data_IF_929685504494
#
_entry.id   IF_929685504494
#
_cell.length_a   1.000
_cell.length_b   1.000
_cell.length_c   1.000
_cell.angle_alpha   90.00
_cell.angle_beta   90.00
_cell.angle_gamma   90.00
#
_symmetry.space_group_name_H-M   'P 1'
#
loop_
_entity.id
_entity.type
_entity.pdbx_description
1 polymer ?
#
# COMPACT_ATOMS: atom_id res chain seq x y z
N UNK A 1 48.51 -7.30 -29.31
CA UNK A 1 47.19 -6.91 -29.33
C UNK A 1 47.02 -7.33 -27.97
N UNK A 2 46.71 -6.39 -27.02
CA UNK A 2 46.60 -6.37 -25.31
C UNK A 2 45.22 -7.07 -25.37
N UNK A 3 44.85 -8.19 -24.75
CA UNK A 3 43.39 -8.64 -24.40
C UNK A 3 43.18 -7.87 -23.72
N UNK A 4 41.73 -7.05 -24.10
CA UNK A 4 40.75 -6.27 -23.68
C UNK A 4 40.07 -7.21 -21.98
N UNK A 5 40.21 -6.76 -20.90
CA UNK A 5 39.81 -7.16 -19.79
C UNK A 5 38.14 -7.70 -20.11
N UNK A 6 37.62 -8.05 -19.20
CA UNK A 6 36.22 -8.59 -19.50
C UNK A 6 35.70 -7.38 -18.53
N UNK A 7 34.22 -6.97 -19.08
CA UNK A 7 33.60 -6.38 -17.91
C UNK A 7 33.41 -6.55 -16.50
N UNK A 8 33.18 -5.68 -15.36
CA UNK A 8 32.75 -6.05 -14.19
C UNK A 8 31.71 -7.19 -14.19
N UNK A 9 31.58 -7.89 -13.38
CA UNK A 9 30.50 -9.08 -13.23
C UNK A 9 29.67 -7.95 -12.39
N UNK A 10 28.22 -7.26 -12.81
CA UNK A 10 26.97 -6.93 -12.28
C UNK A 10 26.32 -7.82 -11.49
N UNK A 11 27.00 -8.66 -10.58
CA UNK A 11 26.48 -9.57 -9.69
C UNK A 11 25.92 -8.98 -8.63
N UNK A 12 24.53 -9.32 -8.28
CA UNK A 12 23.63 -8.90 -6.75
C UNK A 12 24.78 -7.58 -5.92
N UNK A 13 24.30 -6.16 -6.30
CA UNK A 13 24.19 -5.64 -4.83
C UNK A 13 22.52 -5.65 -4.14
N UNK A 14 22.72 -6.32 -3.32
CA UNK A 14 21.54 -6.34 -2.78
C UNK A 14 21.78 -4.75 -2.19
N UNK A 15 19.77 -4.52 -2.70
CA UNK A 15 19.54 -3.11 -1.91
C UNK A 15 19.81 -2.85 -0.43
N UNK A 16 21.46 -2.22 0.22
CA UNK A 16 21.37 -1.61 1.04
C UNK A 16 20.17 -0.79 1.27
N UNK A 17 19.50 -0.22 2.36
CA UNK A 17 18.61 0.89 2.97
C UNK A 17 20.00 1.73 3.13
N UNK A 18 19.82 2.77 2.20
CA UNK A 18 20.85 3.94 2.16
C UNK A 18 20.06 4.47 3.60
N UNK A 19 21.11 4.48 4.41
CA UNK A 19 21.11 5.95 5.70
C UNK A 19 21.86 6.95 5.28
N UNK A 20 21.85 7.07 4.03
CA UNK A 20 21.98 8.74 3.52
C UNK A 20 20.90 9.19 4.50
N UNK A 21 22.04 10.36 4.82
CA UNK A 21 21.29 11.43 5.76
C UNK A 21 19.92 12.36 4.45
N UNK A 22 18.90 12.33 6.16
CA UNK A 22 17.78 12.22 5.27
C UNK A 22 17.73 13.87 4.97
N UNK A 23 17.99 14.00 3.61
CA UNK A 23 17.94 15.30 2.77
C UNK A 23 16.11 15.81 2.27
N UNK A 24 15.89 16.73 3.85
CA UNK A 24 14.95 16.88 4.19
C UNK A 24 13.76 17.52 2.74
N UNK A 25 14.48 17.90 1.75
CA UNK A 25 14.13 18.43 0.51
C UNK A 25 13.58 17.25 -0.95
N UNK A 26 14.49 15.99 -0.34
CA UNK A 26 13.85 14.75 -1.27
C UNK A 26 12.46 14.73 -0.88
N UNK A 27 11.78 14.52 -1.73
CA UNK A 27 10.27 13.83 -1.02
C UNK A 27 10.43 12.41 -0.85
N UNK A 28 9.74 12.29 0.31
CA UNK A 28 9.17 10.63 0.68
C UNK A 28 8.82 9.53 -0.28
N UNK A 29 9.50 8.41 -0.36
CA UNK A 29 9.24 7.45 -1.82
C UNK A 29 7.97 7.08 -0.83
N UNK A 30 6.72 7.12 -1.76
CA UNK A 30 5.35 6.22 -1.81
C UNK A 30 5.27 4.94 -0.73
N UNK A 31 6.33 4.55 -1.80
CA UNK A 31 6.46 2.95 -1.07
C UNK A 31 6.96 2.78 0.65
N UNK A 32 7.20 3.79 1.10
CA UNK A 32 7.22 3.83 2.66
C UNK A 32 6.03 3.57 3.25
N UNK A 33 4.98 3.98 2.25
CA UNK A 33 3.62 4.18 3.34
C UNK A 33 3.13 3.33 4.22
N UNK A 34 3.43 2.56 4.21
CA UNK A 34 2.94 1.29 4.91
C UNK A 34 4.08 1.19 5.90
N UNK A 35 5.31 1.18 5.96
CA UNK A 35 5.88 1.33 7.36
C UNK A 35 5.67 2.73 7.77
N UNK A 36 5.52 3.77 7.67
CA UNK A 36 4.95 4.95 8.02
C UNK A 36 3.69 4.85 8.71
N UNK A 37 2.93 4.08 8.16
CA UNK A 37 1.45 4.09 8.88
C UNK A 37 1.99 2.95 10.34
N UNK A 38 2.58 1.85 10.30
CA UNK A 38 2.81 1.22 11.64
C UNK A 38 4.03 2.05 12.30
N UNK A 39 4.70 3.09 12.09
CA UNK A 39 5.47 3.96 12.69
C UNK A 39 4.31 5.07 13.45
N UNK A 40 3.79 5.36 13.16
CA UNK A 40 2.71 6.36 13.53
C UNK A 40 1.62 5.49 14.55
N UNK A 41 1.03 4.44 14.19
CA UNK A 41 0.21 3.80 15.27
C UNK A 41 1.40 3.06 16.08
N UNK A 42 2.65 2.83 16.50
CA UNK A 42 3.46 2.42 17.43
C UNK A 42 3.74 4.08 18.34
N UNK A 43 4.16 4.65 17.97
CA UNK A 43 4.72 5.90 18.25
C UNK A 43 4.15 6.56 18.62
N UNK A 44 3.32 7.47 18.27
CA UNK A 44 1.50 8.55 18.32
C UNK A 44 0.74 7.70 18.50
N UNK A 45 0.50 6.19 18.99
CA UNK A 45 -0.55 5.89 19.53
C UNK A 45 -2.27 6.40 19.00
N UNK A 46 -2.03 6.64 17.61
CA UNK A 46 -3.24 7.35 16.82
C UNK A 46 -2.89 6.84 15.58
N UNK A 47 -3.93 6.31 14.71
CA UNK A 47 -4.09 5.52 13.69
C UNK A 47 -3.67 6.68 12.74
N UNK A 48 -2.83 6.76 11.53
CA UNK A 48 -2.86 7.97 10.15
C UNK A 48 -4.03 7.35 9.60
N UNK A 49 -5.19 8.72 9.60
CA UNK A 49 -5.98 8.26 8.78
C UNK A 49 -5.63 8.38 7.18
N UNK A 50 -5.68 6.75 6.68
CA UNK A 50 -5.38 6.99 5.18
C UNK A 50 -6.70 5.96 4.74
N UNK A 51 -6.75 6.35 3.36
CA UNK A 51 -8.09 5.55 2.98
C UNK A 51 -8.20 3.65 3.01
N UNK A 52 -8.96 3.22 3.42
CA UNK A 52 -9.22 1.70 2.96
C UNK A 52 -8.86 1.61 2.00
N UNK A 53 -7.57 0.46 1.72
CA UNK A 53 -7.34 0.23 0.21
C UNK A 53 -8.27 -0.33 -0.98
N UNK A 54 -9.13 0.40 -1.80
CA UNK A 54 -10.07 -0.62 -2.18
C UNK A 54 -9.30 -1.58 -3.20
N UNK A 55 -10.15 -2.71 -3.72
CA UNK A 55 -10.00 -3.63 -4.02
C UNK A 55 -10.44 -4.23 -5.24
N UNK A 56 -9.83 -3.95 -6.30
CA UNK A 56 -9.93 -4.01 -7.81
C UNK A 56 -9.38 -5.17 -8.51
N UNK A 57 -10.85 -5.83 -9.38
CA UNK A 57 -10.21 -7.15 -10.12
C UNK A 57 -9.82 -5.67 -11.57
N UNK A 58 -8.89 -6.70 -12.25
CA UNK A 58 -8.02 -6.03 -13.07
C UNK A 58 -8.07 -6.81 -14.44
N UNK A 59 -8.53 -7.06 -15.21
CA UNK A 59 -8.37 -7.03 -16.67
C UNK A 59 -7.52 -7.09 -17.43
N UNK A 60 -6.60 -8.21 -18.62
CA UNK A 60 -6.35 -8.54 -18.97
C UNK A 60 -5.72 -7.49 -20.11
N UNK A 61 -6.54 -6.74 -20.41
CA UNK A 61 -6.83 -5.49 -21.31
C UNK A 61 -5.39 -4.78 -21.19
N UNK A 62 -5.77 -4.27 -19.59
CA UNK A 62 -4.92 -3.53 -18.56
C UNK A 62 -3.80 -4.09 -18.49
N UNK A 63 -3.51 -5.19 -17.93
CA UNK A 63 -2.19 -5.43 -17.94
C UNK A 63 -1.56 -5.32 -18.90
N UNK A 64 -1.83 -5.64 -19.84
CA UNK A 64 -0.95 -5.58 -21.57
C UNK A 64 -0.78 -4.49 -21.70
N UNK A 65 -1.70 -3.46 -21.70
CA UNK A 65 -1.57 -1.83 -21.64
C UNK A 65 -0.30 -1.42 -20.80
N UNK A 66 -0.64 -1.90 -19.67
CA UNK A 66 0.68 -1.29 -18.66
C UNK A 66 2.19 -1.67 -18.80
N UNK A 67 1.91 -3.28 -19.00
CA UNK A 67 3.31 -4.13 -19.61
C UNK A 67 3.83 -3.15 -20.41
N UNK A 68 3.10 -2.77 -22.17
CA UNK A 68 3.65 -2.20 -22.99
C UNK A 68 4.01 -0.62 -22.80
N UNK A 69 3.64 -0.02 -21.60
CA UNK A 69 3.76 1.17 -21.55
C UNK A 69 5.28 0.79 -20.24
N UNK A 70 5.37 0.31 -19.83
CA UNK A 70 6.58 -0.14 -18.56
C UNK A 70 7.62 -0.24 -19.42
N UNK A 71 7.37 -1.29 -20.17
CA UNK A 71 8.70 -1.56 -21.36
C UNK A 71 9.10 -0.94 -22.39
N UNK A 72 8.68 0.46 -22.34
CA UNK A 72 9.11 1.99 -23.29
C UNK A 72 9.13 3.21 -22.27
N UNK A 73 9.50 2.88 -20.74
CA UNK A 73 10.12 3.48 -20.15
C UNK A 73 11.85 3.12 -20.31
N UNK A 74 12.30 4.70 -20.18
CA UNK A 74 14.09 4.55 -19.79
C UNK A 74 14.86 3.23 -19.17
N UNK A 75 14.29 2.98 -17.71
CA UNK A 75 14.14 2.43 -16.93
C UNK A 75 13.07 1.10 -16.89
N UNK A 76 12.76 -0.28 -17.12
CA UNK A 76 12.18 -1.35 -16.47
C UNK A 76 11.72 -0.93 -15.19
N UNK A 77 12.58 -1.13 -14.19
CA UNK A 77 12.62 -0.52 -12.71
C UNK A 77 11.66 0.42 -12.58
N UNK A 78 11.45 1.33 -13.11
CA UNK A 78 10.71 2.60 -12.86
C UNK A 78 9.09 1.91 -13.10
N UNK A 79 8.63 2.36 -11.60
CA UNK A 79 7.56 1.70 -11.32
C UNK A 79 6.00 2.72 -12.22
N UNK A 80 5.10 2.19 -12.85
CA UNK A 80 4.22 2.58 -13.69
C UNK A 80 3.51 2.90 -11.90
N UNK A 81 1.92 3.82 -12.62
CA UNK A 81 1.09 4.02 -11.47
C UNK A 81 0.46 3.10 -10.56
N UNK A 82 0.27 2.06 -11.55
CA UNK A 82 -0.55 0.98 -10.83
C UNK A 82 0.65 0.22 -9.87
N UNK A 83 1.70 0.18 -10.30
CA UNK A 83 2.97 -0.78 -9.25
C UNK A 83 2.97 0.42 -7.73
N UNK A 84 3.06 1.64 -8.20
CA UNK A 84 3.21 2.70 -7.24
C UNK A 84 2.12 2.56 -6.16
N UNK A 85 0.71 2.43 -6.38
CA UNK A 85 -0.13 2.31 -5.43
C UNK A 85 -0.24 1.12 -5.07
N UNK A 86 -0.01 0.04 -5.55
CA UNK A 86 0.05 -1.27 -4.98
C UNK A 86 0.89 -1.30 -4.13
N UNK A 87 2.22 -1.16 -4.41
CA UNK A 87 3.44 -0.66 -3.12
C UNK A 87 3.38 0.31 -1.98
N UNK A 88 2.73 1.48 -2.32
CA UNK A 88 1.93 1.96 -0.85
C UNK A 88 0.83 1.67 -0.20
N UNK A 89 0.28 0.17 -0.68
CA UNK A 89 -0.77 -0.23 0.30
C UNK A 89 -1.73 0.40 0.09
N UNK A 90 -2.32 1.46 -1.44
CA UNK A 90 -3.27 2.42 -0.95
C UNK A 90 -4.63 1.44 -2.46
N UNK A 91 -4.18 0.51 -3.20
CA UNK A 91 -4.94 -0.25 -3.49
C UNK A 91 -4.43 -1.93 -3.50
N UNK A 92 -5.56 -2.48 -3.76
CA UNK A 92 -4.94 -3.85 -3.88
C UNK A 92 -5.52 -4.58 -4.94
N UNK A 93 -5.21 -5.32 -5.74
CA UNK A 93 -5.55 -5.64 -7.36
C UNK A 93 -5.06 -7.05 -7.51
N UNK A 94 -6.69 -7.64 -7.90
CA UNK A 94 -6.86 -8.95 -7.67
C UNK A 94 -6.85 -9.52 -9.45
N UNK A 95 -6.73 -11.04 -10.16
CA UNK A 95 -7.21 -11.14 -11.19
C UNK A 95 -7.12 -13.07 -11.00
N UNK A 96 -8.15 -13.44 -11.69
CA UNK A 96 -7.70 -14.87 -11.88
C UNK A 96 -6.86 -15.66 -12.58
N UNK A 97 -6.60 -16.59 -12.90
CA UNK A 97 -5.53 -17.60 -13.42
C UNK A 97 -5.64 -17.86 -14.80
N UNK A 98 -6.64 -17.23 -14.92
CA UNK A 98 -6.62 -17.24 -16.79
C UNK A 98 -6.38 -16.02 -16.73
N UNK A 99 -5.87 -14.76 -16.66
CA UNK A 99 -5.13 -13.72 -17.08
C UNK A 99 -3.45 -14.10 -17.33
N UNK A 100 -2.94 -14.71 -16.31
CA UNK A 100 -1.55 -15.60 -17.14
C UNK A 100 -1.72 -15.72 -18.31
N UNK A 101 -2.97 -16.83 -18.40
CA UNK A 101 -3.16 -17.85 -19.83
C UNK A 101 -3.07 -16.56 -21.02
N UNK A 102 -4.01 -15.52 -20.95
CA UNK A 102 -4.15 -14.77 -21.72
C UNK A 102 -3.23 -13.83 -22.14
N UNK A 103 -2.72 -13.36 -21.24
CA UNK A 103 -1.22 -12.57 -21.41
C UNK A 103 0.06 -13.15 -22.04
N UNK A 104 -0.08 -14.49 -21.75
CA UNK A 104 1.04 -15.44 -22.16
C UNK A 104 0.97 -16.02 -23.39
N UNK A 105 -0.03 -16.88 -23.69
CA UNK A 105 -0.46 -17.37 -24.34
C UNK A 105 -1.91 -17.06 -25.63
N UNK A 106 -2.10 -16.07 -25.81
CA UNK A 106 -2.52 -15.35 -26.33
C UNK A 106 -2.10 -14.30 -27.07
N UNK A 107 -1.16 -13.31 -26.05
CA UNK A 107 -0.75 -11.74 -26.25
C UNK A 107 0.35 -11.93 -26.79
N UNK A 108 1.45 -12.44 -25.91
CA UNK A 108 2.68 -12.28 -25.65
C UNK A 108 3.70 -12.87 -26.62
N UNK A 109 2.62 -14.52 -26.84
CA UNK A 109 3.34 -15.48 -27.80
C UNK A 109 3.23 -15.07 -29.21
N UNK A 110 2.20 -13.50 -29.28
CA UNK A 110 1.98 -13.31 -30.87
C UNK A 110 2.61 -12.28 -31.06
N UNK A 111 3.46 -11.43 -29.98
CA UNK A 111 4.26 -10.38 -30.21
C UNK A 111 5.28 -10.33 -31.51
N UNK A 112 5.10 -9.67 -32.39
CA UNK A 112 5.71 -8.91 -33.58
C UNK A 112 6.27 -7.84 -33.17
N UNK A 113 7.65 -7.62 -33.69
CA UNK A 113 8.09 -5.98 -33.00
C UNK A 113 7.53 -5.56 -33.89
N UNK A 114 6.98 -3.83 -33.62
CA UNK A 114 6.70 -2.95 -34.28
C UNK A 114 7.66 -2.36 -35.57
N UNK A 115 7.17 -2.40 -36.76
CA UNK A 115 8.23 -1.81 -37.85
C UNK A 115 8.82 -0.24 -37.27
N UNK A 116 7.82 0.32 -36.87
CA UNK A 116 8.22 1.77 -36.67
C UNK A 116 9.45 1.73 -35.17
N UNK A 117 9.11 1.22 -33.92
CA UNK A 117 9.42 1.49 -32.65
C UNK A 117 9.59 -0.03 -32.12
N UNK A 118 10.40 -0.61 -32.74
CA UNK A 118 10.13 -2.43 -32.02
C UNK A 118 10.92 -2.60 -30.45
N UNK A 119 10.33 -3.08 -29.62
CA UNK A 119 10.55 -2.82 -28.53
C UNK A 119 11.69 -4.24 -28.37
N UNK A 120 12.56 -4.46 -27.73
CA UNK A 120 12.94 -6.01 -27.40
C UNK A 120 12.17 -6.61 -26.32
N UNK A 121 11.87 -7.90 -26.54
CA UNK A 121 11.21 -8.40 -26.17
C UNK A 121 11.43 -9.03 -24.87
N UNK A 122 12.78 -9.18 -24.52
CA UNK A 122 13.40 -9.13 -22.72
C UNK A 122 12.85 -8.23 -22.09
N UNK A 123 12.63 -6.57 -22.81
CA UNK A 123 12.15 -5.87 -22.35
C UNK A 123 11.00 -5.73 -21.55
N UNK A 124 9.79 -6.39 -22.36
CA UNK A 124 8.86 -6.93 -22.69
C UNK A 124 8.55 -8.15 -21.35
N UNK A 125 9.09 -9.36 -21.26
CA UNK A 125 9.15 -10.18 -20.15
C UNK A 125 9.63 -9.86 -18.92
N UNK A 126 10.31 -8.74 -18.73
CA UNK A 126 10.54 -8.03 -17.71
C UNK A 126 9.72 -7.42 -17.05
N UNK A 127 9.12 -6.25 -18.19
CA UNK A 127 8.23 -5.43 -17.40
C UNK A 127 7.03 -6.56 -17.10
N UNK A 128 6.68 -7.47 -17.96
CA UNK A 128 5.39 -8.59 -17.33
C UNK A 128 5.70 -8.98 -15.89
N UNK A 129 6.71 -9.22 -15.68
CA UNK A 129 7.39 -10.12 -14.34
C UNK A 129 7.15 -9.67 -13.53
N UNK A 130 7.71 -8.16 -13.50
CA UNK A 130 7.11 -7.06 -12.69
C UNK A 130 5.89 -6.54 -12.20
N UNK A 131 5.40 -6.52 -13.23
CA UNK A 131 3.94 -6.23 -12.94
C UNK A 131 3.13 -7.25 -12.27
N UNK A 132 3.21 -8.41 -12.76
CA UNK A 132 2.61 -9.85 -12.65
C UNK A 132 2.56 -9.66 -10.51
N UNK A 133 4.00 -9.49 -10.38
CA UNK A 133 4.65 -9.66 -9.21
C UNK A 133 3.74 -8.42 -8.30
N UNK A 134 2.85 -7.51 -8.82
CA UNK A 134 2.00 -6.90 -8.25
C UNK A 134 0.42 -6.97 -7.67
N UNK A 135 0.05 -8.40 -8.55
CA UNK A 135 -1.17 -8.46 -8.78
C UNK A 135 -1.47 -9.67 -8.00
N UNK A 136 -2.61 -9.79 -7.04
CA UNK A 136 -2.90 -10.88 -6.19
C UNK A 136 -3.85 -11.84 -7.27
N UNK A 137 -2.71 -13.16 -7.85
CA UNK A 137 -3.80 -14.23 -8.73
C UNK A 137 -4.24 -15.06 -7.87
N UNK A 138 -5.52 -15.08 -7.71
CA UNK A 138 -6.48 -16.37 -6.67
C UNK A 138 -8.01 -16.67 -7.74
N UNK A 139 -7.82 -18.56 -7.18
CA UNK A 139 -8.58 -18.85 -8.63
C UNK A 139 -9.81 -19.04 -7.52
N UNK A 140 -10.75 -18.38 -8.36
CA UNK A 140 -12.24 -18.34 -8.00
C UNK A 140 -12.67 -19.50 -7.80
N UNK A 141 -13.98 -19.79 -6.89
CA UNK A 141 -14.50 -21.42 -6.85
C UNK A 141 -15.76 -20.47 -7.71
N UNK A 142 -16.03 -21.93 -8.38
CA UNK A 142 -17.73 -21.93 -9.31
C UNK A 142 -18.55 -21.28 -8.53
N UNK A 143 -18.75 -20.03 -8.68
CA UNK A 143 -20.01 -19.42 -8.50
C UNK A 143 -20.84 -18.91 -9.20
N UNK A 144 -22.00 -18.95 -9.46
CA UNK A 144 -23.28 -18.97 -9.96
C UNK A 144 -24.11 -17.78 -9.85
N UNK A 145 -24.33 -16.84 -10.56
CA UNK A 145 -24.95 -15.35 -10.44
C UNK A 145 -25.48 -14.77 -11.96
N UNK A 146 -26.82 -13.96 -11.59
CA UNK A 146 -27.53 -13.55 -12.76
C UNK A 146 -27.16 -12.84 -13.67
N UNK A 147 -25.31 -12.34 -12.77
CA UNK A 147 -24.30 -11.31 -13.28
C UNK A 147 -23.31 -11.95 -14.40
N UNK A 148 -22.91 -13.56 -13.50
CA UNK A 148 -22.01 -14.23 -14.54
C UNK A 148 -22.56 -15.01 -15.38
N UNK A 149 -24.24 -15.30 -15.51
CA UNK A 149 -24.59 -16.43 -16.45
C UNK A 149 -25.08 -15.32 -17.25
N UNK A 150 -25.02 -14.12 -17.68
CA UNK A 150 -25.42 -12.95 -18.71
C UNK A 150 -24.02 -12.77 -19.32
N UNK A 151 -23.16 -12.62 -18.48
CA UNK A 151 -21.39 -12.06 -18.98
C UNK A 151 -21.32 -13.95 -19.65
N UNK A 152 -21.37 -15.09 -19.05
CA UNK A 152 -21.15 -16.50 -19.94
C UNK A 152 -21.78 -16.37 -21.36
N UNK A 153 -22.72 -15.89 -21.30
CA UNK A 153 -23.49 -15.81 -22.85
C UNK A 153 -22.80 -14.91 -23.62
N UNK A 154 -22.36 -13.90 -23.35
CA UNK A 154 -21.80 -12.94 -23.73
C UNK A 154 -20.42 -12.90 -24.01
N UNK A 155 -19.34 -13.16 -22.75
CA UNK A 155 -17.79 -13.71 -23.17
C UNK A 155 -17.32 -14.73 -22.00
N UNK A 156 -17.55 -16.30 -22.31
CA UNK A 156 -17.20 -16.95 -21.45
C UNK A 156 -16.18 -17.08 -20.93
N UNK A 157 -14.87 -16.34 -21.60
CA UNK A 157 -13.80 -15.93 -20.92
C UNK A 157 -14.25 -15.13 -19.94
N UNK A 158 -14.60 -14.56 -19.76
CA UNK A 158 -14.65 -13.50 -18.49
C UNK A 158 -15.78 -13.94 -17.23
N UNK A 159 -15.86 -15.17 -17.34
CA UNK A 159 -16.84 -15.66 -16.29
C UNK A 159 -15.76 -15.96 -14.99
N UNK A 160 -14.82 -16.48 -15.38
CA UNK A 160 -13.88 -16.77 -13.60
C UNK A 160 -13.63 -14.89 -13.52
N UNK A 161 -13.47 -14.51 -14.13
CA UNK A 161 -13.04 -13.00 -13.32
C UNK A 161 -14.07 -11.98 -12.67
N UNK A 162 -15.44 -12.42 -12.97
CA UNK A 162 -16.60 -12.34 -12.48
C UNK A 162 -16.84 -13.10 -11.41
N UNK A 163 -16.30 -14.96 -11.58
CA UNK A 163 -16.77 -15.16 -10.36
C UNK A 163 -15.96 -15.00 -9.17
N UNK A 164 -14.20 -14.24 -9.61
CA UNK A 164 -13.46 -14.03 -8.22
C UNK A 164 -14.22 -12.44 -7.73
N UNK A 165 -14.91 -11.58 -8.46
CA UNK A 165 -15.32 -10.30 -8.15
C UNK A 165 -16.79 -10.48 -7.29
N UNK A 166 -17.49 -11.50 -7.61
CA UNK A 166 -18.38 -11.82 -6.69
C UNK A 166 -17.41 -12.50 -5.11
N UNK A 167 -16.60 -13.30 -5.16
CA UNK A 167 -16.32 -14.32 -4.71
C UNK A 167 -15.56 -12.97 -3.15
N UNK A 168 -14.56 -12.27 -3.93
CA UNK A 168 -14.00 -11.60 -2.71
C UNK A 168 -14.84 -10.38 -2.42
N UNK A 169 -15.80 -9.89 -3.10
CA UNK A 169 -16.90 -8.59 -3.03
C UNK A 169 -15.82 -7.74 -3.06
N UNK A 170 -15.17 -7.83 -4.54
CA UNK A 170 -14.57 -6.20 -4.85
C UNK A 170 -15.16 -5.23 -5.18
N UNK A 171 -14.44 -4.05 -5.19
CA UNK A 171 -14.81 -2.56 -5.30
C UNK A 171 -15.53 -2.25 -6.62
N UNK A 172 -14.64 -2.44 -7.65
CA UNK A 172 -14.31 -2.00 -9.33
C UNK A 172 -13.72 -2.93 -9.76
N UNK A 173 -14.02 -3.06 -11.33
CA UNK A 173 -13.65 -3.77 -12.19
C UNK A 173 -12.81 -2.43 -13.25
N UNK A 174 -11.22 -2.93 -13.40
CA UNK A 174 -10.34 -1.78 -13.89
C UNK A 174 -9.69 -2.45 -15.69
N UNK A 175 -11.17 -2.42 -15.96
CA UNK A 175 -11.07 -2.30 -17.81
C UNK A 175 -11.42 -1.72 -18.78
N UNK A 176 -11.29 -2.05 -20.05
CA UNK A 176 -11.82 -1.21 -20.71
C UNK A 176 -12.44 -1.62 -22.09
N UNK A 177 -13.49 -3.10 -21.54
CA UNK A 177 -14.14 -4.35 -22.41
C UNK A 177 -15.41 -3.53 -22.06
N UNK A 178 -16.02 -2.89 -23.14
CA UNK A 178 -17.37 -3.04 -22.84
C UNK A 178 -18.80 -4.11 -22.49
N UNK A 179 -17.89 -5.48 -22.45
CA UNK A 179 -18.43 -6.27 -22.28
C UNK A 179 -18.76 -6.77 -20.42
N UNK A 180 -17.79 -6.11 -20.02
CA UNK A 180 -18.63 -6.04 -18.27
C UNK A 180 -19.82 -4.88 -18.15
N UNK A 181 -19.78 -4.16 -19.15
CA UNK A 181 -21.71 -3.62 -18.89
C UNK A 181 -22.73 -4.49 -18.40
N UNK A 182 -22.63 -5.52 -19.59
CA UNK A 182 -23.64 -6.34 -18.65
C UNK A 182 -24.03 -7.12 -17.81
N UNK A 183 -22.79 -6.90 -16.61
CA UNK A 183 -22.56 -7.34 -15.64
C UNK A 183 -23.67 -6.24 -14.48
N UNK A 184 -23.52 -5.32 -14.71
CA UNK A 184 -23.82 -4.19 -13.83
C UNK A 184 -22.74 -3.96 -12.98
N UNK A 185 -21.73 -4.58 -12.78
CA UNK A 185 -20.69 -4.35 -11.95
C UNK A 185 -20.38 -2.48 -12.13
N UNK A 186 -19.56 -2.15 -11.20
CA UNK A 186 -19.42 -0.87 -11.74
C UNK A 186 -17.67 -1.02 -12.13
N UNK A 187 -17.36 -0.32 -13.14
CA UNK A 187 -16.01 -0.71 -13.90
C UNK A 187 -15.63 0.87 -13.83
N UNK A 188 -14.62 0.84 -13.98
CA UNK A 188 -13.69 1.90 -14.07
C UNK A 188 -13.02 2.65 -15.01
N UNK A 189 -13.26 2.86 -16.63
CA UNK A 189 -12.72 3.45 -17.89
C UNK A 189 -11.68 3.83 -17.26
N UNK A 190 -10.46 4.48 -18.32
CA UNK A 190 -9.52 5.16 -18.24
C UNK A 190 -9.33 6.16 -19.01
N UNK A 191 -10.67 6.69 -19.82
CA UNK A 191 -10.92 8.09 -20.18
C UNK A 191 -11.60 8.95 -19.10
N UNK A 192 -12.15 8.07 -18.28
CA UNK A 192 -13.24 9.09 -17.41
C UNK A 192 -12.13 10.04 -16.49
N UNK A 193 -11.53 9.18 -15.90
CA UNK A 193 -10.23 9.80 -15.15
C UNK A 193 -9.03 8.73 -14.96
N UNK A 194 -7.74 9.36 -14.79
CA UNK A 194 -6.74 7.93 -14.45
C UNK A 194 -6.59 7.58 -13.22
N UNK A 195 -7.64 6.99 -12.42
CA UNK A 195 -7.81 6.30 -11.03
C UNK A 195 -6.35 6.35 -10.26
N UNK A 196 -5.43 5.32 -11.38
CA UNK A 196 -4.07 5.01 -10.81
C UNK A 196 -3.85 5.83 -10.58
N UNK A 197 -3.40 7.17 -11.46
CA UNK A 197 -2.55 8.03 -11.83
C UNK A 197 -2.96 9.08 -9.98
N UNK A 198 -4.42 9.14 -9.61
CA UNK A 198 -4.97 9.34 -8.68
C UNK A 198 -4.54 8.94 -7.16
N UNK A 199 -4.72 7.56 -7.24
CA UNK A 199 -4.28 6.41 -6.04
C UNK A 199 -2.40 6.73 -5.82
N UNK A 200 -1.95 6.99 -6.96
CA UNK A 200 -0.47 7.75 -6.89
C UNK A 200 -0.25 8.67 -6.29
N UNK A 201 -0.94 9.81 -6.42
CA UNK A 201 -1.17 11.14 -6.37
C UNK A 201 -1.14 11.21 -4.84
N UNK A 202 -2.50 10.21 -4.35
CA UNK A 202 -2.80 10.20 -2.78
C UNK A 202 -1.86 9.86 -2.18
N UNK A 203 -1.31 8.78 -2.65
CA UNK A 203 0.33 7.97 -1.90
C UNK A 203 1.41 8.60 -1.91
N UNK A 204 1.54 9.56 -2.20
CA UNK A 204 2.80 10.67 -2.52
C UNK A 204 2.38 11.31 -1.54
N UNK A 205 1.35 12.25 -1.42
CA UNK A 205 0.89 13.18 -1.02
C UNK A 205 1.01 12.67 0.70
N UNK A 206 0.05 11.16 1.02
CA UNK A 206 -0.04 10.97 2.28
C UNK A 206 1.22 10.74 3.10
N UNK A 207 2.30 9.98 2.37
CA UNK A 207 3.72 9.66 2.44
C UNK A 207 4.20 10.84 2.81
N UNK A 208 4.43 11.51 2.43
CA UNK A 208 4.76 13.04 2.60
C UNK A 208 4.25 13.93 3.71
N UNK A 209 3.10 14.10 4.03
CA UNK A 209 2.19 14.45 5.42
C UNK A 209 3.22 13.61 6.70
N UNK A 210 2.74 12.52 6.67
CA UNK A 210 3.19 11.41 7.44
C UNK A 210 4.60 11.83 7.75
N UNK A 211 5.39 11.77 6.14
CA UNK A 211 7.22 11.45 6.95
C UNK A 211 7.64 13.05 7.31
N UNK A 212 7.09 14.11 6.74
CA UNK A 212 7.15 15.24 7.73
C UNK A 212 6.62 15.76 8.90
N UNK A 213 4.95 14.95 9.31
CA UNK A 213 4.43 14.51 10.86
C UNK A 213 5.37 14.17 11.24
N UNK A 214 6.21 13.38 11.22
CA UNK A 214 7.34 12.15 11.74
C UNK A 214 8.40 12.95 12.39
N UNK A 215 8.83 13.90 11.31
CA UNK A 215 10.31 14.71 11.68
C UNK A 215 10.14 15.55 12.40
N UNK A 216 9.21 16.59 12.47
CA UNK A 216 8.91 17.28 13.71
C UNK A 216 8.57 16.69 15.11
N UNK A 217 7.49 15.75 14.82
CA UNK A 217 7.24 14.70 16.07
C UNK A 217 8.97 14.41 16.73
N UNK A 218 9.27 14.05 16.13
CA UNK A 218 10.65 13.36 16.65
C UNK A 218 11.71 14.20 16.88
N UNK A 219 11.84 15.22 16.00
CA UNK A 219 12.81 16.65 16.18
C UNK A 219 12.31 17.31 17.66
N UNK A 220 11.04 17.49 17.59
CA UNK A 220 10.49 17.59 19.01
C UNK A 220 11.29 17.04 20.54
N UNK A 221 10.45 15.59 19.99
CA UNK A 221 10.91 14.97 21.09
C UNK A 221 12.27 14.54 21.74
N UNK A 222 12.71 14.86 20.72
CA UNK A 222 14.85 15.14 20.81
C UNK A 222 15.07 16.22 21.15
N UNK A 223 14.68 16.96 20.78
CA UNK A 223 14.70 18.42 21.43
C UNK A 223 13.94 18.69 23.23
N UNK A 224 13.38 18.15 23.21
CA UNK A 224 12.63 18.01 24.86
C UNK A 224 13.59 17.08 25.69
N UNK A 225 13.95 15.81 25.18
CA UNK A 225 15.18 15.13 25.86
C UNK A 225 16.46 15.52 25.69
N UNK A 226 16.71 16.24 25.20
CA UNK A 226 18.15 17.30 25.21
C UNK A 226 17.53 18.32 26.59
N UNK A 227 16.71 18.82 26.59
CA UNK A 227 16.43 19.63 27.24
C UNK A 227 16.09 19.33 28.28
N UNK A 228 15.53 18.08 28.87
CA UNK A 228 15.54 17.43 30.17
C UNK A 228 16.85 16.98 30.61
N UNK A 229 17.95 16.24 29.72
CA UNK A 229 19.34 15.75 29.81
C UNK A 229 20.08 17.11 30.17
N UNK A 230 20.17 18.56 29.55
CA UNK A 230 20.91 19.31 30.01
C UNK A 230 20.17 19.78 31.56
N UNK A 231 18.82 19.81 31.56
CA UNK A 231 18.35 20.37 33.09
C UNK A 231 18.71 18.93 34.02
N UNK A 232 18.51 17.69 34.10
CA UNK A 232 18.96 17.07 35.06
C UNK A 232 20.69 16.86 35.07
N UNK A 233 21.48 17.27 34.37
CA UNK A 233 23.10 17.63 34.11
C UNK A 233 23.04 18.89 34.84
N UNK A 234 22.27 19.53 34.81
CA UNK A 234 22.27 21.43 35.69
C UNK A 234 22.07 21.16 37.37
N UNK A 235 20.71 19.96 37.18
CA UNK A 235 20.52 19.72 38.27
C UNK A 235 21.46 19.08 39.74
N UNK A 236 22.74 18.58 38.89
CA UNK A 236 23.89 17.81 40.06
C UNK A 236 24.82 18.58 40.27
N UNK A 237 25.02 19.87 39.37
CA UNK A 237 26.02 20.86 39.31
C UNK A 237 25.89 21.20 40.99
N UNK A 238 27.17 21.83 41.16
CA UNK A 238 27.41 23.04 42.43
C UNK A 238 26.00 23.96 42.19
N UNK A 239 25.77 24.80 43.42
CA UNK A 239 24.45 25.46 43.38
C UNK A 239 24.75 26.99 42.47
N UNK A 240 26.15 27.46 42.64
CA UNK A 240 26.15 28.58 42.06
C UNK A 240 26.05 28.08 40.32
N UNK A 241 26.37 26.97 39.54
CA UNK A 241 26.49 26.65 38.14
C UNK A 241 25.29 26.29 37.82
N UNK A 242 24.37 25.62 39.04
CA UNK A 242 22.82 25.21 38.65
C UNK A 242 21.93 26.96 37.86
N UNK A 243 22.62 27.42 39.19
CA UNK A 243 21.57 28.91 38.68
C UNK A 243 22.19 29.96 37.35
N UNK A 244 23.28 29.23 36.91
CA UNK A 244 24.14 29.97 36.35
C UNK A 244 23.21 29.47 34.84
N UNK A 245 23.62 27.93 34.48
CA UNK A 245 23.40 27.31 33.51
C UNK A 245 21.59 27.37 33.44
N UNK A 246 20.86 27.18 34.82
CA UNK A 246 19.05 27.62 34.15
C UNK A 246 19.07 28.86 33.41
N UNK A 247 19.67 29.85 34.29
CA UNK A 247 20.12 31.40 33.55
C UNK A 247 20.34 31.38 32.04
N UNK A 248 20.85 30.63 31.78
CA UNK A 248 21.83 30.50 30.62
C UNK A 248 20.70 29.63 29.69
N UNK A 249 19.95 28.46 30.09
CA UNK A 249 19.01 28.27 28.97
C UNK A 249 17.85 28.97 28.92
N UNK A 250 17.14 29.39 29.51
CA UNK A 250 16.34 30.33 29.73
C UNK A 250 16.73 31.12 28.80
N UNK A 251 17.89 32.09 28.86
CA UNK A 251 18.38 33.21 27.84
C UNK A 251 18.25 32.59 26.54
N UNK A 252 18.34 31.28 26.10
CA UNK A 252 18.56 30.75 24.64
C UNK A 252 17.29 30.43 24.40
N UNK A 253 15.94 29.99 25.50
CA UNK A 253 14.99 29.81 24.91
C UNK A 253 14.51 31.48 24.55
N UNK A 254 14.67 32.33 25.61
CA UNK A 254 14.23 33.78 25.41
C UNK A 254 14.76 34.37 24.50
N UNK A 255 15.62 33.59 23.42
CA UNK A 255 16.52 34.68 22.55
C UNK A 255 15.46 34.89 21.25
N UNK A 256 15.50 36.01 20.91
CA UNK A 256 14.30 36.60 19.85
C UNK A 256 15.23 36.46 18.80
N UNK A 257 16.63 36.10 18.89
CA UNK A 257 17.05 35.45 17.12
C UNK A 257 16.62 33.89 16.60
N UNK A 258 16.69 33.80 17.56
CA UNK A 258 16.29 32.42 17.53
C UNK A 258 14.60 31.67 17.08
N UNK A 259 13.74 32.71 17.58
CA UNK A 259 12.23 32.50 16.76
C UNK A 259 12.61 33.36 15.61
N UNK A 260 12.79 34.17 15.17
CA UNK A 260 13.04 35.05 13.96
C UNK A 260 14.12 34.06 12.97
N UNK A 261 14.72 33.10 13.37
CA UNK A 261 15.31 32.19 12.20
C UNK A 261 14.48 31.15 12.35
N UNK A 262 13.71 30.22 13.53
CA UNK A 262 13.06 29.23 13.26
C UNK A 262 11.63 29.22 12.96
N UNK A 263 10.77 30.49 13.28
CA UNK A 263 9.15 30.78 13.02
C UNK A 263 8.95 30.73 11.42
N UNK A 264 9.60 31.73 10.40
CA UNK A 264 9.88 31.32 9.16
C UNK A 264 9.94 29.76 8.39
N UNK A 265 10.73 29.05 8.80
CA UNK A 265 10.73 28.27 8.40
C UNK A 265 9.51 26.85 9.26
N UNK A 266 9.08 27.06 10.53
CA UNK A 266 8.09 26.55 10.50
C UNK A 266 6.58 26.66 10.26
N UNK A 267 6.27 28.29 10.05
CA UNK A 267 5.27 28.53 9.27
C UNK A 267 4.99 28.12 7.62
N UNK A 268 6.61 28.39 7.02
CA UNK A 268 6.67 27.16 5.56
C UNK A 268 6.11 26.22 5.60
N UNK A 269 6.34 25.06 7.01
CA UNK A 269 6.09 23.85 7.34
C UNK A 269 4.25 23.54 7.54
N UNK A 270 3.66 24.46 8.30
CA UNK A 270 2.87 24.44 8.47
C UNK A 270 1.68 24.74 7.33
N UNK A 271 2.28 25.37 6.28
CA UNK A 271 1.32 25.73 4.76
C UNK A 271 1.82 24.37 4.26
N UNK A 272 3.21 24.33 4.04
CA UNK A 272 3.33 22.41 3.44
C UNK A 272 2.12 22.05 3.80
N UNK A 273 2.31 21.77 4.65
CA UNK A 273 0.79 20.16 5.56
C UNK A 273 -0.12 20.88 5.19
N UNK A 274 -0.47 21.97 4.96
CA UNK A 274 -1.78 22.43 4.85
C UNK A 274 -2.71 22.31 3.62
N UNK A 275 -1.31 22.32 2.83
CA UNK A 275 -1.68 22.55 1.28
C UNK A 275 -1.84 20.54 1.21
N UNK A 276 -0.60 19.87 1.78
CA UNK A 276 -0.90 18.50 1.45
C UNK A 276 -1.88 17.94 1.98
N UNK A 277 -2.20 18.43 3.12
CA UNK A 277 -4.28 18.27 3.32
C UNK A 277 -5.06 18.16 2.57
N UNK A 278 -4.91 19.26 1.71
CA UNK A 278 -5.87 19.92 0.75
C UNK A 278 -5.97 19.22 -0.18
N UNK A 279 -4.99 18.85 -0.76
CA UNK A 279 -4.44 17.42 -2.31
C UNK A 279 -4.77 16.27 -1.62
N UNK A 280 -4.48 15.92 -0.54
CA UNK A 280 -4.74 14.42 0.40
C UNK A 280 -6.48 14.85 -0.09
N UNK A 281 -7.33 15.82 0.39
CA UNK A 281 -8.90 15.42 0.52
C UNK A 281 -9.38 15.32 -0.88
N UNK A 282 -8.57 16.48 -1.50
CA UNK A 282 -9.19 16.18 -3.14
C UNK A 282 -9.08 15.06 -3.97
N UNK A 283 -7.67 14.52 -3.61
CA UNK A 283 -7.49 13.17 -4.32
C UNK A 283 -8.74 12.47 -3.65
N UNK A 284 -8.93 12.19 -2.40
CA UNK A 284 -9.62 11.14 -1.57
C UNK A 284 -10.99 11.21 -1.80
N UNK A 285 -11.36 12.66 -2.43
CA UNK A 285 -12.91 12.64 -3.26
C UNK A 285 -12.74 11.97 -4.40
N UNK A 286 -12.05 11.94 -5.19
CA UNK A 286 -11.98 11.49 -6.74
C UNK A 286 -11.74 10.40 -6.45
N UNK A 287 -11.38 10.08 -5.89
CA UNK A 287 -11.30 7.97 -5.73
C UNK A 287 -12.80 7.98 -4.91
N UNK A 288 -13.00 8.66 -3.97
CA UNK A 288 -14.26 7.57 -3.60
C UNK A 288 -15.35 8.12 -4.45
N UNK A 289 -15.04 9.30 -5.30
CA UNK A 289 -16.12 9.57 -6.55
C UNK A 289 -16.23 8.54 -7.60
N UNK A 290 -14.90 8.01 -8.06
CA UNK A 290 -14.28 6.87 -9.05
C UNK A 290 -14.74 5.81 -8.68
N UNK A 291 -14.12 5.07 -7.13
CA UNK A 291 -14.74 3.67 -6.67
C UNK A 291 -15.96 4.01 -6.11
N UNK A 292 -16.76 3.38 -6.83
CA UNK A 292 -18.53 3.38 -6.23
C UNK A 292 -18.46 1.96 -5.16
N UNK A 293 -18.34 2.08 -3.65
CA UNK A 293 -18.29 0.80 -2.60
C UNK A 293 -19.37 0.27 -3.22
N UNK A 294 -19.29 -1.16 -3.51
CA UNK A 294 -19.79 -2.15 -3.49
C UNK A 294 -21.46 -2.22 -3.77
N UNK A 295 -22.61 -1.76 -4.75
CA UNK A 295 -24.06 -1.48 -4.44
C UNK A 295 -25.10 -2.40 -3.82
N UNK A 296 -24.45 -3.77 -3.46
CA UNK A 296 -24.53 -4.81 -2.72
C UNK A 296 -24.62 -4.44 -1.20
N UNK A 297 -25.23 -4.47 -0.25
CA UNK A 297 -24.93 -4.50 0.99
C UNK A 297 -24.26 -5.83 1.47
N UNK A 298 -23.41 -5.37 1.78
CA UNK A 298 -22.18 -6.40 2.43
C UNK A 298 -22.97 -7.13 3.47
N UNK A 299 -22.50 -8.41 3.94
CA UNK A 299 -22.74 -9.19 4.83
C UNK A 299 -22.12 -8.42 5.81
N UNK A 300 -22.22 -9.02 6.74
CA UNK A 300 -21.12 -9.01 8.20
C UNK A 300 -19.88 -9.83 7.72
N UNK A 301 -20.45 -11.47 7.36
CA UNK A 301 -19.53 -11.82 6.85
C UNK A 301 -18.33 -11.67 5.66
N UNK A 302 -19.06 -10.96 5.05
CA UNK A 302 -18.39 -10.29 3.44
C UNK A 302 -17.22 -9.38 3.98
N UNK A 303 -17.68 -8.48 4.95
CA UNK A 303 -17.02 -7.28 5.64
C UNK A 303 -16.15 -8.28 6.54
N UNK A 304 -16.11 -9.11 6.75
CA UNK A 304 -14.71 -10.05 7.88
C UNK A 304 -13.79 -10.84 6.39
N UNK A 305 -14.56 -11.12 5.65
CA UNK A 305 -13.55 -11.64 4.55
C UNK A 305 -12.69 -10.29 3.82
N UNK A 306 -13.65 -9.23 3.98
CA UNK A 306 -12.56 -7.99 3.24
C UNK A 306 -11.40 -7.42 4.15
N UNK A 307 -11.87 -7.98 5.62
CA UNK A 307 -10.87 -7.27 6.37
C UNK A 307 -9.58 -8.36 6.13
N UNK A 308 -9.96 -9.37 6.25
CA UNK A 308 -8.96 -10.73 5.99
C UNK A 308 -8.11 -10.60 4.85
N UNK A 309 -8.51 -10.13 3.92
CA UNK A 309 -7.92 -10.65 1.79
C UNK A 309 -7.31 -9.54 2.59
N UNK A 310 -7.35 -8.51 2.72
CA UNK A 310 -6.85 -6.99 3.15
C UNK A 310 -5.72 -7.09 3.86
N UNK A 311 -5.56 -7.85 4.76
CA UNK A 311 -4.36 -8.58 6.02
C UNK A 311 -3.45 -9.45 5.19
N UNK A 312 -2.37 -8.53 5.50
CA UNK A 312 -0.75 -9.83 5.13
C UNK A 312 -0.67 -10.85 6.35
N UNK A 313 -1.27 -10.33 7.39
CA UNK A 313 -1.30 -11.72 8.48
C UNK A 313 -2.30 -12.01 8.62
N UNK A 314 -2.47 -13.63 9.72
CA UNK A 314 -3.67 -13.78 10.25
C UNK A 314 -3.76 -12.69 11.36
N UNK A 315 -5.66 -12.45 11.54
CA UNK A 315 -5.83 -11.62 12.34
C UNK A 315 -6.58 -12.20 14.04
N UNK A 316 -6.70 -11.47 14.95
CA UNK A 316 -7.28 -12.04 16.12
C UNK A 316 -8.72 -11.28 15.94
N UNK A 317 -9.75 -12.25 16.47
CA UNK A 317 -11.29 -11.92 16.52
C UNK A 317 -11.19 -10.66 16.65
N UNK A 318 -11.12 -10.26 18.06
CA UNK A 318 -11.19 -8.39 18.85
C UNK A 318 -10.89 -7.58 17.35
N UNK A 319 -9.63 -7.89 16.63
CA UNK A 319 -9.34 -6.61 15.98
C UNK A 319 -10.02 -6.95 14.33
N UNK A 320 -10.31 -8.12 14.04
CA UNK A 320 -10.88 -7.86 12.85
C UNK A 320 -12.75 -7.59 13.13
N UNK A 321 -12.78 -7.83 14.50
CA UNK A 321 -14.53 -7.26 15.45
C UNK A 321 -14.15 -5.76 14.78
N UNK A 322 -12.98 -5.20 15.50
CA UNK A 322 -13.14 -3.68 15.45
C UNK A 322 -12.86 -3.34 13.78
N UNK A 323 -11.84 -3.64 12.74
CA UNK A 323 -12.13 -3.53 11.42
C UNK A 323 -13.21 -3.50 10.65
N UNK A 324 -14.25 -4.48 11.05
CA UNK A 324 -15.45 -4.73 10.29
C UNK A 324 -16.04 -3.93 10.99
N UNK A 325 -16.43 -3.18 12.61
CA UNK A 325 -17.06 -2.32 12.80
C UNK A 325 -16.59 -0.94 12.10
N UNK A 326 -15.52 -0.28 11.95
CA UNK A 326 -14.72 0.59 11.28
C UNK A 326 -15.17 1.03 9.48
N UNK A 327 -15.05 -0.58 9.45
CA UNK A 327 -15.57 -0.51 7.64
C UNK A 327 -17.29 -0.33 7.54
N UNK A 328 -17.57 0.34 8.58
CA UNK A 328 -19.00 0.55 9.03
C UNK A 328 -20.36 -0.59 8.81
N UNK A 329 -19.87 -1.77 8.89
CA UNK A 329 -20.51 -2.91 9.43
C UNK A 329 -21.52 -2.39 10.54
N UNK A 330 -22.87 -2.86 10.35
CA UNK A 330 -23.98 -2.67 11.55
C UNK A 330 -24.42 -4.22 11.42
N UNK A 331 -24.52 -4.46 13.24
CA UNK A 331 -24.66 -5.70 13.65
C UNK A 331 -25.96 -5.46 14.76
N UNK A 332 -26.91 -6.24 15.52
CA UNK A 332 -28.00 -6.35 15.79
C UNK A 332 -27.38 -6.97 16.72
N UNK A 333 -26.55 -8.00 16.80
CA UNK A 333 -25.50 -8.87 17.76
C UNK A 333 -25.20 -7.91 18.96
N UNK A 334 -25.16 -7.90 20.48
CA UNK A 334 -24.48 -7.39 21.31
C UNK A 334 -23.26 -7.95 21.40
N UNK A 335 -22.94 -9.48 21.34
CA UNK A 335 -21.56 -9.69 20.49
C UNK A 335 -20.99 -10.10 19.22
N UNK A 336 -20.65 -8.96 18.90
CA UNK A 336 -20.50 -9.61 17.11
C UNK A 336 -19.55 -10.71 16.99
N UNK A 337 -18.57 -10.48 18.18
CA UNK A 337 -16.89 -11.65 18.07
C UNK A 337 -17.49 -13.28 18.27
N UNK A 338 -18.28 -13.35 18.73
CA UNK A 338 -18.89 -14.15 18.86
C UNK A 338 -19.77 -14.81 17.92
N UNK A 339 -20.62 -14.00 17.67
CA UNK A 339 -21.28 -13.76 15.92
C UNK A 339 -20.18 -14.13 14.98
N UNK A 340 -19.22 -13.37 14.56
CA UNK A 340 -18.40 -13.44 13.18
C UNK A 340 -17.59 -14.79 13.52
N UNK A 341 -17.18 -15.44 15.05
CA UNK A 341 -16.69 -16.61 15.14
C UNK A 341 -17.64 -17.53 14.77
N UNK A 342 -18.48 -17.69 15.20
CA UNK A 342 -19.60 -19.02 14.35
C UNK A 342 -19.43 -18.90 12.87
N UNK A 343 -20.11 -17.58 12.31
CA UNK A 343 -20.49 -17.22 10.92
C UNK A 343 -18.99 -18.18 9.96
N UNK A 344 -17.90 -17.76 10.59
CA UNK A 344 -16.54 -17.53 10.03
C UNK A 344 -16.00 -19.27 9.75
N UNK A 345 -16.29 -20.30 11.27
CA UNK A 345 -16.23 -21.34 11.35
C UNK A 345 -17.02 -22.42 10.26
N UNK A 346 -17.98 -21.92 9.87
CA UNK A 346 -19.39 -22.95 8.89
C UNK A 346 -18.72 -22.02 7.69
N UNK A 347 -17.71 -21.10 7.80
CA UNK A 347 -17.86 -20.90 5.86
C UNK A 347 -16.45 -20.88 5.21
N UNK A 348 -16.38 -21.88 4.07
CA UNK A 348 -15.38 -22.51 3.73
C UNK A 348 -14.01 -21.37 3.33
N UNK A 349 -14.57 -20.21 3.27
CA UNK A 349 -13.74 -18.81 3.10
C UNK A 349 -12.89 -18.91 3.93
N UNK A 350 -13.12 -18.70 5.50
CA UNK A 350 -11.85 -18.69 6.53
C UNK A 350 -10.91 -19.62 6.61
N UNK A 351 -9.81 -19.48 7.69
CA UNK A 351 -9.05 -20.53 8.21
C UNK A 351 -8.72 -20.07 9.34
N UNK A 352 -9.09 -21.14 10.86
CA UNK A 352 -8.52 -20.94 11.73
C UNK A 352 -7.27 -21.18 11.91
N UNK A 353 -6.50 -20.70 12.27
CA UNK A 353 -5.46 -20.79 12.71
C UNK A 353 -4.93 -21.39 14.23
N UNK A 354 -3.97 -22.46 14.27
CA UNK A 354 -4.03 -23.19 15.54
C UNK A 354 -3.44 -21.97 17.21
N UNK A 355 -2.85 -20.83 16.24
CA UNK A 355 -2.83 -19.43 17.93
C UNK A 355 -3.94 -18.94 17.66
N UNK A 356 -5.51 -19.28 17.18
CA UNK A 356 -6.48 -18.67 17.00
C UNK A 356 -7.03 -17.01 16.35
N UNK A 357 -5.48 -16.97 15.64
CA UNK A 357 -6.01 -16.03 14.74
C UNK A 357 -6.30 -16.68 13.03
N UNK A 358 -7.17 -15.38 12.40
CA UNK A 358 -7.54 -16.24 11.25
C UNK A 358 -7.08 -15.61 9.97
N UNK A 359 -7.11 -16.25 9.01
CA UNK A 359 -7.24 -15.60 7.26
C UNK A 359 -8.43 -16.14 6.44
N UNK A 360 -8.55 -15.46 5.32
CA UNK A 360 -8.85 -15.73 4.31
C UNK A 360 -7.99 -17.03 3.21
N UNK A 361 -8.77 -18.06 2.82
CA UNK A 361 -8.61 -19.09 2.54
C UNK A 361 -7.31 -19.12 1.43
N UNK A 362 -7.59 -18.15 0.53
CA UNK A 362 -7.09 -17.42 -0.64
C UNK A 362 -5.88 -16.97 0.01
N UNK A 363 -5.60 -16.22 1.04
CA UNK A 363 -4.37 -15.58 1.32
C UNK A 363 -3.70 -16.41 2.03
N UNK A 364 -4.18 -17.62 3.06
CA UNK A 364 -3.25 -18.61 3.39
C UNK A 364 -3.05 -19.75 2.36
N UNK A 365 -3.18 -19.81 0.83
CA UNK A 365 -2.76 -20.96 0.47
C UNK A 365 -1.73 -19.90 -0.21
N UNK A 366 -1.60 -18.86 -0.29
CA UNK A 366 -0.43 -18.07 -1.07
C UNK A 366 0.37 -18.17 -0.34
N UNK A 367 0.42 -18.50 0.89
CA UNK A 367 1.94 -18.46 1.91
C UNK A 367 3.04 -20.21 1.54
N UNK A 368 1.83 -21.09 1.35
CA UNK A 368 2.54 -22.06 0.56
C UNK A 368 3.06 -22.21 -0.34
N UNK A 369 3.10 -20.96 -1.54
CA UNK A 369 3.64 -20.93 -2.72
C UNK A 369 4.78 -20.07 -2.45
N UNK A 370 6.46 -20.46 -1.84
CA UNK A 370 7.15 -19.67 -1.65
C UNK A 370 7.70 -18.59 -3.04
N UNK A 371 7.69 -19.42 -4.21
CA UNK A 371 8.40 -18.84 -5.39
C UNK A 371 7.70 -17.76 -6.26
N UNK A 372 6.38 -17.28 -5.53
CA UNK A 372 6.18 -15.63 -5.95
C UNK A 372 6.09 -14.39 -4.82
N UNK A 373 6.67 -14.49 -3.79
CA UNK A 373 6.50 -13.50 -3.17
C UNK A 373 7.39 -12.07 -3.68
N UNK A 374 6.37 -10.93 -3.86
CA UNK A 374 7.05 -9.93 -3.88
C UNK A 374 8.22 -10.21 -2.38
N UNK A 375 9.43 -9.32 -2.97
CA UNK A 375 10.51 -9.58 -1.75
C UNK A 375 10.38 -7.84 -1.30
N UNK A 376 9.12 -8.33 -0.36
CA UNK A 376 8.88 -7.37 1.07
C UNK A 376 9.84 -8.09 2.30
N UNK A 377 11.19 -8.49 2.06
CA UNK A 377 12.12 -9.32 2.85
C UNK A 377 12.51 -7.34 3.64
N UNK A 378 12.23 -6.96 4.18
CA UNK A 378 12.92 -6.40 4.87
C UNK A 378 12.47 -5.50 6.30
N UNK A 379 12.09 -6.27 7.09
CA UNK A 379 11.74 -5.32 8.26
C UNK A 379 11.91 -6.70 9.62
N UNK A 380 12.85 -7.74 9.84
CA UNK A 380 13.46 -8.29 10.52
C UNK A 380 14.93 -8.06 11.00
N UNK A 381 15.88 -7.76 10.03
CA UNK A 381 16.71 -7.50 10.45
C UNK A 381 17.59 -6.15 10.93
N UNK A 382 16.47 -5.07 11.34
CA UNK A 382 16.87 -3.79 11.32
C UNK A 382 16.72 -3.18 12.91
N UNK A 383 16.66 -4.31 14.37
CA UNK A 383 15.42 -4.13 15.28
C UNK A 383 16.71 -4.49 16.23
N UNK A 384 17.49 -5.41 15.76
CA UNK A 384 18.36 -6.48 16.69
C UNK A 384 19.73 -5.43 17.37
N UNK A 385 20.14 -4.24 16.31
CA UNK A 385 21.59 -3.64 16.60
C UNK A 385 21.36 -2.28 17.93
N UNK A 386 19.94 -2.65 18.27
CA UNK A 386 19.54 -1.76 19.51
C UNK A 386 19.55 -2.02 21.03
N UNK A 387 20.22 -3.09 20.98
CA UNK A 387 20.19 -4.04 22.57
C UNK A 387 21.38 -3.23 23.08
N UNK A 388 22.19 -1.62 23.26
CA UNK A 388 22.58 -1.51 24.22
C UNK A 388 23.73 -2.25 25.46
N UNK A 389 24.25 -3.10 25.28
CA UNK A 389 24.84 -3.68 26.23
C UNK A 389 24.49 -2.96 28.12
N UNK A 390 23.81 -3.40 28.74
CA UNK A 390 24.02 -3.05 30.39
C UNK A 390 25.17 -3.55 30.79
#
# INVERSE_FOLDING_TARGET
>A
MKPKSPPPNLRNQAYQPNTAKLDPARPFPSDQLPQLKEYGVRFLGTPVPVLDPPMLLIDANRVLSTIWTKARYTSVETRTPLEEAVAAGVVQVFAPPELLREVDDEHLSRYQPSTKKPLPFQRVQEARRLLLSSIQIVEPPDVTSPAIERLRARDPKDVSYAQLFEHLKLDSVLSRDADWEVTGYHIVKADDHDLLATLKKYARTVTEEIGRFNVLTTGTFFMVEAVKGAWNFLGRAPPALRWLGRGAMLAVLANPGLYQAVLPKFVEFCEQLQENSRERAQAQQLIERDIKPNPRRLSITDHALRVLVKSSEPLKLPEITQRVRTAGAVSQNKDLGSYLRRQMKHDGRFVEHSDGRWSARDAASSEASPALRPHVLFTQGLLQSWRVKE
#
